data_IF_477112223459
#
_entry.id   IF_477112223459
#
_cell.length_a   1.000
_cell.length_b   1.000
_cell.length_c   1.000
_cell.angle_alpha   90.00
_cell.angle_beta   90.00
_cell.angle_gamma   90.00
#
_symmetry.space_group_name_H-M   'P 1'
#
loop_
_entity.id
_entity.type
_entity.pdbx_description
1 polymer ?
#
# COMPACT_ATOMS: atom_id res chain seq x y z
N UNK A 1 -5.35 -4.86 -4.63
CA UNK A 1 -7.57 -4.58 -4.62
C UNK A 1 -7.73 -3.82 -3.44
N UNK A 2 -8.65 -2.51 -3.53
CA UNK A 2 -9.43 -2.30 -2.83
C UNK A 2 -10.61 -2.33 -2.86
N UNK A 3 -11.09 -2.93 -1.70
CA UNK A 3 -12.83 -3.25 -1.59
C UNK A 3 -13.62 -1.65 -1.35
N UNK A 4 -14.58 -1.88 -2.02
CA UNK A 4 -15.79 -0.49 -2.14
C UNK A 4 -16.90 -1.09 -1.66
N UNK A 5 -17.19 -0.23 -0.51
CA UNK A 5 -18.64 -1.16 0.82
C UNK A 5 -19.73 0.26 0.22
N UNK A 6 -20.64 -0.17 0.43
CA UNK A 6 -21.79 0.63 0.38
C UNK A 6 -22.56 1.26 1.98
N UNK A 7 -22.65 2.33 1.78
CA UNK A 7 -23.52 2.86 3.23
C UNK A 7 -25.11 2.58 3.26
N UNK A 8 -25.72 2.12 4.30
CA UNK A 8 -27.38 2.25 4.31
C UNK A 8 -27.47 3.25 3.69
N UNK A 9 -27.40 4.47 3.25
CA UNK A 9 -27.93 5.44 2.21
C UNK A 9 -27.37 5.16 0.88
N UNK A 10 -26.76 4.17 0.59
CA UNK A 10 -26.35 4.09 -0.60
C UNK A 10 -25.07 4.70 -1.02
N UNK A 11 -23.97 5.29 -0.42
CA UNK A 11 -22.98 5.86 -0.93
C UNK A 11 -21.67 4.84 -0.97
N UNK A 12 -21.12 4.76 -2.15
CA UNK A 12 -20.16 4.28 -2.32
C UNK A 12 -18.65 4.63 -1.75
N UNK A 13 -18.57 3.72 -0.94
CA UNK A 13 -17.52 4.71 -0.09
C UNK A 13 -16.03 3.44 -0.34
N UNK A 14 -14.59 3.79 -0.14
CA UNK A 14 -13.61 2.88 0.14
C UNK A 14 -13.14 2.07 1.31
N UNK A 15 -13.32 0.64 1.74
CA UNK A 15 -13.00 -0.08 2.43
C UNK A 15 -11.52 -0.73 2.64
N UNK A 16 -10.79 0.23 2.67
CA UNK A 16 -9.19 -0.56 2.98
C UNK A 16 -8.78 -1.95 3.38
N UNK A 17 -9.41 -1.62 4.76
CA UNK A 17 -9.07 -3.08 5.45
C UNK A 17 -10.14 -4.14 5.40
N UNK A 18 -11.38 -3.97 4.35
CA UNK A 18 -12.66 -5.07 4.47
C UNK A 18 -13.12 -4.77 5.66
N UNK A 19 -13.47 -3.88 6.63
CA UNK A 19 -14.47 -3.60 7.72
C UNK A 19 -15.62 -3.74 7.48
N UNK A 20 -16.30 -3.08 6.64
CA UNK A 20 -17.82 -2.92 7.03
C UNK A 20 -18.67 -3.98 6.40
N UNK A 21 -19.70 -4.22 6.95
CA UNK A 21 -20.31 -5.23 7.31
C UNK A 21 -21.27 -5.15 5.67
N UNK A 22 -21.41 -6.46 5.32
CA UNK A 22 -22.68 -6.66 4.42
C UNK A 22 -21.90 -6.54 2.49
N UNK A 23 -21.93 -6.39 1.75
CA UNK A 23 -21.28 -7.23 0.09
C UNK A 23 -20.47 -5.65 -0.12
N UNK A 24 -19.51 -5.93 -0.56
CA UNK A 24 -18.49 -5.39 -0.95
C UNK A 24 -17.92 -5.59 -2.77
N UNK A 25 -17.68 -4.44 -3.49
CA UNK A 25 -17.04 -4.78 -4.75
C UNK A 25 -15.34 -4.68 -4.49
N UNK A 26 -14.58 -5.33 -5.19
CA UNK A 26 -13.05 -4.96 -5.53
C UNK A 26 -12.48 -4.59 -6.65
N UNK A 27 -11.86 -3.58 -6.71
CA UNK A 27 -11.28 -2.94 -7.73
C UNK A 27 -9.68 -2.97 -7.77
N UNK A 28 -9.39 -3.34 -8.73
CA UNK A 28 -7.91 -3.75 -8.89
C UNK A 28 -6.79 -2.62 -9.73
N UNK A 29 -7.28 -1.13 -9.80
CA UNK A 29 -6.83 -0.44 -10.75
C UNK A 29 -6.70 0.23 -10.15
N UNK A 30 -5.46 1.42 -11.03
CA UNK A 30 -4.94 2.75 -10.12
C UNK A 30 -6.25 4.06 -9.95
N UNK A 31 -5.48 4.92 -9.21
CA UNK A 31 -6.42 6.07 -9.32
C UNK A 31 -6.77 6.81 -10.57
N UNK A 32 -5.86 6.64 -11.88
CA UNK A 32 -6.61 7.40 -12.72
C UNK A 32 -7.82 6.84 -13.74
N UNK A 33 -7.34 5.11 -13.54
CA UNK A 33 -8.28 4.06 -14.21
C UNK A 33 -9.55 4.13 -13.58
N UNK A 34 -9.58 4.75 -12.34
CA UNK A 34 -10.68 4.64 -11.48
C UNK A 34 -11.62 6.32 -11.96
N UNK A 35 -10.82 7.22 -12.25
CA UNK A 35 -11.42 8.58 -12.10
C UNK A 35 -11.81 8.22 -13.52
N UNK A 36 -11.41 7.92 -14.62
CA UNK A 36 -11.77 7.70 -16.27
C UNK A 36 -12.80 6.62 -15.94
N UNK A 37 -13.28 5.53 -15.06
CA UNK A 37 -14.20 4.76 -15.12
C UNK A 37 -15.20 5.57 -14.24
N UNK A 38 -15.19 6.34 -13.49
CA UNK A 38 -16.45 7.28 -13.04
C UNK A 38 -16.65 8.49 -13.78
N UNK A 39 -15.90 9.07 -14.75
CA UNK A 39 -16.13 9.92 -15.62
C UNK A 39 -16.75 9.57 -16.91
N UNK A 40 -16.54 8.58 -16.81
CA UNK A 40 -17.33 7.36 -18.37
C UNK A 40 -18.80 6.36 -17.50
N UNK A 41 -18.53 6.69 -16.49
CA UNK A 41 -20.06 6.22 -16.11
C UNK A 41 -20.17 4.32 -16.30
N UNK A 42 -18.87 3.91 -16.63
CA UNK A 42 -18.16 2.61 -16.54
C UNK A 42 -18.36 1.85 -14.79
N UNK A 43 -17.88 2.82 -14.07
CA UNK A 43 -17.63 2.24 -12.82
C UNK A 43 -19.44 2.00 -11.77
N UNK A 44 -20.09 3.15 -12.22
CA UNK A 44 -21.62 2.72 -11.98
C UNK A 44 -22.75 1.63 -12.07
N UNK A 45 -22.18 1.23 -13.40
CA UNK A 45 -22.38 0.08 -14.31
C UNK A 45 -22.10 -1.10 -13.94
N UNK A 46 -20.86 -1.52 -13.22
CA UNK A 46 -20.01 -2.04 -12.70
C UNK A 46 -20.57 -2.85 -11.53
N UNK A 47 -20.43 -1.29 -10.34
CA UNK A 47 -21.46 -1.65 -9.09
C UNK A 47 -22.74 -2.36 -9.00
N UNK A 48 -23.61 -1.45 -9.69
CA UNK A 48 -24.97 -1.87 -9.95
C UNK A 48 -25.27 -3.28 -9.88
N UNK A 49 -24.33 -4.06 -10.62
CA UNK A 49 -24.28 -5.46 -10.99
C UNK A 49 -23.73 -6.07 -9.54
N UNK A 50 -22.37 -5.71 -9.31
CA UNK A 50 -21.84 -6.35 -8.04
C UNK A 50 -22.56 -6.26 -6.53
N UNK A 51 -24.05 -5.24 -6.48
CA UNK A 51 -24.60 -4.75 -5.44
C UNK A 51 -26.09 -5.16 -5.66
N UNK A 52 -26.53 -5.90 -6.96
CA UNK A 52 -27.46 -6.33 -6.74
C UNK A 52 -28.78 -5.71 -7.46
N UNK A 53 -28.49 -4.22 -7.73
CA UNK A 53 -29.60 -3.23 -8.42
C UNK A 53 -29.65 -2.41 -7.13
N UNK A 54 -29.09 -2.40 -6.22
CA UNK A 54 -28.94 -1.34 -5.04
C UNK A 54 -28.70 0.41 -5.77
N UNK A 55 -29.53 1.49 -5.07
CA UNK A 55 -29.54 2.85 -5.21
C UNK A 55 -27.93 2.50 -4.91
N UNK A 56 -27.03 3.45 -5.79
CA UNK A 56 -26.02 3.97 -5.96
C UNK A 56 -25.68 5.46 -5.81
N UNK A 57 -25.07 5.99 -5.20
CA UNK A 57 -24.54 7.21 -5.03
C UNK A 57 -22.97 6.98 -5.39
N UNK A 58 -22.37 7.42 -6.14
CA UNK A 58 -20.83 7.22 -6.08
C UNK A 58 -19.92 8.55 -6.11
N UNK A 59 -19.24 8.94 -5.45
CA UNK A 59 -18.99 10.40 -5.30
C UNK A 59 -17.78 10.74 -6.29
N UNK A 60 -17.62 11.71 -6.82
CA UNK A 60 -16.95 12.18 -7.92
C UNK A 60 -15.39 12.08 -7.34
N UNK A 61 -15.08 12.68 -6.08
CA UNK A 61 -13.94 12.34 -5.49
C UNK A 61 -13.53 11.00 -5.09
N UNK A 62 -13.98 9.99 -5.84
CA UNK A 62 -13.85 8.65 -4.87
C UNK A 62 -12.28 8.23 -4.91
N UNK A 63 -12.04 8.57 -5.92
CA UNK A 63 -10.22 8.65 -5.78
C UNK A 63 -9.32 9.18 -5.07
N UNK A 64 -9.81 10.21 -4.72
CA UNK A 64 -9.06 10.61 -3.31
C UNK A 64 -9.39 10.06 -1.81
N UNK A 65 -10.61 10.22 -1.93
CA UNK A 65 -11.10 8.84 -1.06
C UNK A 65 -10.12 7.42 -0.71
N UNK A 66 -10.38 7.11 -1.86
CA UNK A 66 -9.62 5.91 -2.18
C UNK A 66 -8.13 5.55 -1.82
N UNK A 67 -7.45 6.85 -1.91
CA UNK A 67 -6.32 7.00 -1.95
C UNK A 67 -5.89 7.61 -0.41
N UNK A 68 -6.72 8.05 0.44
CA UNK A 68 -6.75 8.58 2.10
C UNK A 68 -6.80 7.12 2.47
N UNK A 69 -7.79 6.55 2.19
CA UNK A 69 -7.79 4.75 2.90
C UNK A 69 -6.91 4.13 3.21
N UNK A 70 -6.89 3.92 2.02
CA UNK A 70 -4.78 3.03 1.90
C UNK A 70 -3.84 3.61 2.12
N UNK A 71 -3.95 4.87 2.31
CA UNK A 71 -2.30 6.17 3.51
C UNK A 71 -2.94 5.38 4.43
N UNK A 72 -4.35 6.09 4.83
CA UNK A 72 -4.16 5.50 6.72
C UNK A 72 -4.50 3.90 6.71
N UNK A 73 -4.67 3.33 5.91
CA UNK A 73 -4.47 1.75 6.30
C UNK A 73 -2.87 1.47 6.48
N UNK A 74 -2.10 1.74 5.52
CA UNK A 74 -0.39 1.53 5.25
C UNK A 74 -0.05 2.23 6.73
N UNK A 75 -0.09 3.84 7.09
CA UNK A 75 -0.05 4.23 8.19
C UNK A 75 -0.65 3.76 9.55
N UNK A 76 -1.45 2.89 9.44
CA UNK A 76 -2.19 2.29 11.03
C UNK A 76 -1.38 1.28 11.05
N UNK A 77 -0.93 0.89 9.81
CA UNK A 77 -0.22 -0.96 10.25
C UNK A 77 1.48 -0.52 10.58
N UNK A 78 1.64 0.93 10.15
CA UNK A 78 3.22 1.38 10.76
C UNK A 78 2.91 1.88 12.15
N UNK A 79 1.96 2.38 12.53
CA UNK A 79 1.49 2.89 14.22
C UNK A 79 2.11 1.06 15.04
N UNK A 80 1.21 0.17 14.05
CA UNK A 80 0.90 -0.96 15.02
C UNK A 80 2.09 -1.79 15.05
N UNK A 81 3.45 -1.72 14.40
CA UNK A 81 4.74 -2.51 14.33
C UNK A 81 5.98 -1.19 14.90
N UNK A 82 5.40 0.03 15.00
CA UNK A 82 5.79 0.81 15.86
C UNK A 82 6.07 0.59 17.54
N UNK A 83 4.84 0.07 17.52
CA UNK A 83 3.69 -0.33 19.27
C UNK A 83 4.52 -1.47 19.64
N UNK A 84 4.51 -2.10 18.79
CA UNK A 84 5.29 -3.57 19.10
C UNK A 84 6.97 -3.59 18.96
N UNK A 85 7.37 -2.57 18.83
CA UNK A 85 8.59 -2.39 19.19
C UNK A 85 10.02 -3.09 17.77
N UNK A 86 9.03 -2.86 16.44
CA UNK A 86 9.30 -3.78 15.41
C UNK A 86 9.89 -2.92 14.69
N UNK A 87 9.75 -1.45 14.65
CA UNK A 87 10.83 -0.72 13.72
C UNK A 87 11.62 -0.13 14.55
N UNK A 88 13.28 0.29 13.01
CA UNK A 88 14.27 0.64 13.29
C UNK A 88 13.90 2.38 13.11
N UNK A 89 14.29 2.83 13.76
CA UNK A 89 13.88 4.27 13.40
C UNK A 89 15.82 5.24 13.65
N UNK A 90 15.70 5.91 12.71
CA UNK A 90 17.34 6.67 12.88
C UNK A 90 18.12 6.25 11.80
N UNK A 91 18.70 7.14 11.16
CA UNK A 91 19.58 6.53 9.96
C UNK A 91 21.17 6.02 10.99
N UNK A 92 21.35 5.73 11.39
CA UNK A 92 22.81 5.42 12.30
C UNK A 92 22.50 4.39 12.94
N UNK A 93 21.42 4.26 13.42
CA UNK A 93 20.80 2.55 14.11
C UNK A 93 20.46 1.83 13.23
N UNK A 94 19.76 2.41 11.84
CA UNK A 94 19.33 1.66 10.80
C UNK A 94 20.36 0.81 10.16
N UNK A 95 21.71 2.19 9.70
CA UNK A 95 22.73 1.49 9.24
C UNK A 95 23.47 0.45 9.83
N UNK A 96 23.98 0.59 11.20
CA UNK A 96 24.07 -0.30 12.29
C UNK A 96 23.54 -1.66 11.86
N UNK A 97 22.42 -1.92 12.38
CA UNK A 97 21.73 -3.30 12.23
C UNK A 97 21.68 -3.51 10.67
N UNK A 98 21.81 -3.00 9.91
CA UNK A 98 21.37 -3.14 7.94
C UNK A 98 22.87 -3.69 8.22
N UNK A 99 23.86 -3.20 8.50
CA UNK A 99 25.22 -4.27 8.14
C UNK A 99 25.45 -5.41 9.08
N UNK A 100 24.87 -5.53 10.16
CA UNK A 100 24.62 -6.64 11.11
C UNK A 100 24.11 -7.91 10.23
N UNK A 101 23.43 -7.52 9.05
CA UNK A 101 21.72 -8.46 8.27
C UNK A 101 20.90 -8.72 9.13
N UNK A 102 20.97 -7.56 10.77
CA UNK A 102 19.77 -7.58 10.95
C UNK A 102 18.48 -6.60 10.56
N UNK A 103 17.96 -6.36 9.04
CA UNK A 103 16.71 -5.74 8.40
C UNK A 103 16.73 -6.43 7.59
N UNK A 104 15.33 -6.49 7.46
CA UNK A 104 14.29 -7.23 6.41
C UNK A 104 13.60 -6.28 5.67
N UNK A 105 13.63 -5.61 6.36
CA UNK A 105 12.99 -4.20 5.01
C UNK A 105 13.38 -2.86 5.24
N UNK A 106 13.71 -2.23 4.50
CA UNK A 106 14.24 -0.60 4.27
C UNK A 106 13.22 0.09 3.43
N UNK A 107 12.83 1.32 4.38
CA UNK A 107 11.97 2.43 3.58
C UNK A 107 12.46 3.78 3.95
N UNK A 108 12.21 4.53 2.93
CA UNK A 108 12.90 5.68 2.76
C UNK A 108 11.26 6.73 2.23
N UNK A 109 11.00 7.97 3.16
CA UNK A 109 9.67 8.86 2.76
C UNK A 109 10.44 9.39 1.26
N UNK A 110 9.49 10.04 0.21
CA UNK A 110 9.40 10.74 -0.54
C UNK A 110 9.88 11.38 -0.95
N UNK A 111 10.32 12.65 -0.06
CA UNK A 111 11.23 13.75 0.46
C UNK A 111 12.44 13.28 0.91
N UNK A 112 13.27 12.10 1.20
CA UNK A 112 13.99 11.68 1.59
C UNK A 112 15.22 12.42 -0.01
N UNK A 113 16.42 12.36 0.64
CA UNK A 113 17.88 12.94 -0.15
C UNK A 113 18.13 11.78 -0.80
N UNK A 114 18.97 11.63 -1.81
CA UNK A 114 19.16 10.62 -2.57
C UNK A 114 20.57 10.12 -2.17
N UNK A 115 21.08 10.90 -1.57
CA UNK A 115 22.51 10.48 -0.52
C UNK A 115 22.28 10.08 0.78
N UNK A 116 21.07 10.28 1.43
CA UNK A 116 20.63 9.70 2.61
C UNK A 116 20.17 8.14 2.14
N UNK A 117 19.25 8.44 0.85
CA UNK A 117 18.96 6.60 0.54
C UNK A 117 20.13 5.94 0.12
N UNK A 118 21.09 5.93 -0.49
CA UNK A 118 22.30 5.76 -0.87
C UNK A 118 23.27 5.02 -0.37
N UNK A 119 23.34 5.66 1.31
CA UNK A 119 24.56 5.49 2.72
C UNK A 119 23.27 4.23 3.05
N UNK A 120 22.20 4.01 3.15
CA UNK A 120 21.30 3.16 3.55
C UNK A 120 21.06 2.00 2.89
N UNK A 121 20.88 1.76 1.64
CA UNK A 121 20.69 1.01 0.36
C UNK A 121 22.44 0.33 0.59
N UNK A 122 23.44 1.00 0.84
CA UNK A 122 24.82 0.22 0.58
C UNK A 122 24.79 -0.35 1.90
N UNK A 123 24.32 0.03 3.49
CA UNK A 123 24.23 -0.43 4.67
C UNK A 123 23.66 -2.17 4.77
N UNK A 124 22.32 -1.98 3.93
CA UNK A 124 21.20 -2.76 3.76
C UNK A 124 22.23 -4.19 2.59
N UNK A 125 22.45 -3.56 1.91
CA UNK A 125 23.53 -4.48 0.55
C UNK A 125 24.82 -5.19 1.90
N UNK A 126 25.40 -4.38 2.46
CA UNK A 126 26.58 -5.17 3.12
C UNK A 126 25.84 -6.62 3.70
N UNK A 127 25.09 -6.15 4.50
CA UNK A 127 24.19 -7.35 5.75
C UNK A 127 23.39 -8.50 4.94
N UNK A 128 23.30 -7.87 4.03
CA UNK A 128 22.22 -9.24 3.16
C UNK A 128 23.06 -9.46 2.14
N UNK A 129 24.39 -10.06 1.95
CA UNK A 129 25.46 -10.15 1.32
C UNK A 129 25.20 -10.16 -0.53
N UNK A 130 24.42 -8.92 -0.26
CA UNK A 130 24.20 -8.56 -1.73
C UNK A 130 24.42 -7.64 -2.42
N UNK A 131 26.14 -7.15 -1.75
CA UNK A 131 26.63 -6.34 -2.51
C UNK A 131 27.04 -6.10 -4.15
N UNK A 132 26.88 -5.45 -5.07
CA UNK A 132 26.41 -5.29 -6.09
C UNK A 132 24.95 -5.57 -7.15
N UNK A 133 24.34 -6.17 -6.31
CA UNK A 133 23.22 -6.08 -7.06
C UNK A 133 21.95 -5.41 -7.01
N UNK A 134 22.24 -4.50 -6.99
CA UNK A 134 21.40 -2.97 -6.80
C UNK A 134 20.55 -3.14 -6.16
N UNK A 135 20.52 -3.60 -5.35
CA UNK A 135 19.20 -3.72 -3.78
C UNK A 135 19.29 -2.71 -3.29
N UNK A 136 18.19 -1.92 -3.28
CA UNK A 136 17.70 -0.32 -2.59
C UNK A 136 16.51 -0.92 -1.72
N UNK A 137 16.20 0.22 -1.05
CA UNK A 137 14.85 0.05 0.04
C UNK A 137 14.00 0.42 -1.03
N UNK A 138 12.60 0.62 -0.37
CA UNK A 138 11.59 1.44 -0.94
C UNK A 138 11.06 2.22 -0.52
N UNK A 139 11.07 3.50 -2.24
CA UNK A 139 10.54 4.87 -1.63
C UNK A 139 9.45 4.80 -1.30
N UNK A 140 8.70 5.09 -0.49
CA UNK A 140 7.51 4.80 0.13
C UNK A 140 6.67 6.25 -0.65
N UNK A 141 5.22 6.38 -0.68
CA UNK A 141 4.66 7.64 -1.33
C UNK A 141 3.88 8.28 -0.33
N UNK A 142 5.33 8.94 0.76
CA UNK A 142 4.47 9.42 1.94
C UNK A 142 5.85 10.37 2.13
N UNK A 143 5.60 11.63 2.21
CA UNK A 143 6.76 12.42 3.02
C UNK A 143 7.09 11.97 4.47
N UNK A 144 8.25 12.57 4.91
CA UNK A 144 8.46 13.16 6.21
C UNK A 144 7.09 13.31 7.04
N UNK A 145 6.57 13.65 6.87
CA UNK A 145 5.65 14.56 7.94
C UNK A 145 4.76 14.05 7.93
N UNK A 146 4.52 13.44 6.81
CA UNK A 146 2.87 11.74 6.83
C UNK A 146 3.49 10.91 7.73
N UNK A 147 4.90 10.33 8.04
CA UNK A 147 5.17 9.11 8.86
C UNK A 147 5.51 9.92 9.93
N UNK A 148 6.38 11.17 10.13
CA UNK A 148 6.29 11.82 11.19
C UNK A 148 4.72 11.45 12.40
N UNK A 149 4.11 12.64 12.16
CA UNK A 149 2.58 12.07 12.22
C UNK A 149 2.21 10.64 12.74
N UNK A 150 2.28 10.01 12.05
CA UNK A 150 1.57 8.48 12.32
C UNK A 150 2.57 7.68 13.01
N UNK A 151 3.78 7.77 13.47
CA UNK A 151 4.75 7.38 14.21
C UNK A 151 4.90 8.25 15.64
N UNK A 152 4.34 9.46 15.61
CA UNK A 152 4.56 9.83 17.00
C UNK A 152 5.94 10.38 17.78
N UNK A 153 6.79 10.46 16.51
CA UNK A 153 7.96 10.70 16.18
C UNK A 153 8.34 12.17 15.10
N UNK A 154 9.46 12.97 15.64
CA UNK A 154 9.93 14.23 15.02
C UNK A 154 10.74 13.21 14.07
N UNK A 155 10.73 14.00 12.59
CA UNK A 155 12.12 14.05 11.46
C UNK A 155 11.69 12.71 11.00
N UNK A 156 10.91 11.99 10.83
CA UNK A 156 11.00 10.36 10.26
C UNK A 156 11.23 10.38 8.74
N UNK A 157 12.65 10.21 8.27
CA UNK A 157 13.28 10.10 7.40
C UNK A 157 13.28 8.84 6.33
N UNK A 158 13.72 7.85 6.85
CA UNK A 158 14.10 6.40 6.90
C UNK A 158 13.52 5.61 8.13
N UNK A 159 13.18 4.91 7.48
CA UNK A 159 12.51 3.25 8.79
C UNK A 159 12.78 2.07 8.43
N UNK A 160 13.16 0.86 9.25
CA UNK A 160 13.52 -0.37 9.32
C UNK A 160 12.60 -0.86 9.42
N UNK A 161 12.65 -2.58 9.22
CA UNK A 161 11.71 -3.78 9.87
C UNK A 161 12.85 -4.73 9.94
N UNK A 162 13.24 -5.18 11.29
CA UNK A 162 13.92 -6.47 11.53
C UNK A 162 13.50 -7.55 11.17
N UNK A 163 12.51 -8.25 11.18
CA UNK A 163 11.77 -9.39 10.86
C UNK A 163 10.92 -9.44 9.88
N UNK A 164 10.80 -10.36 9.62
CA UNK A 164 10.44 -10.85 7.77
C UNK A 164 8.85 -10.56 7.86
N UNK A 165 8.20 -11.65 9.35
CA UNK A 165 7.11 -11.10 9.54
C UNK A 165 6.45 -10.02 9.39
N UNK A 166 7.13 -9.28 10.71
CA UNK A 166 6.51 -7.28 10.28
C UNK A 166 7.00 -6.70 8.78
N UNK A 167 7.55 -6.98 8.31
CA UNK A 167 8.07 -6.78 6.59
C UNK A 167 6.73 -6.71 6.22
N UNK A 168 6.37 -8.31 6.29
CA UNK A 168 5.19 -9.14 5.12
C UNK A 168 4.12 -7.99 5.42
N UNK A 169 3.65 -7.93 6.70
CA UNK A 169 2.40 -7.20 7.23
C UNK A 169 2.56 -5.78 6.55
N UNK A 170 3.19 -5.17 6.86
CA UNK A 170 3.53 -3.91 6.20
C UNK A 170 3.91 -3.30 4.42
N UNK A 171 4.18 -4.74 4.41
CA UNK A 171 4.30 -4.29 2.50
C UNK A 171 3.08 -5.27 1.96
N UNK A 172 1.86 -5.95 2.74
CA UNK A 172 0.73 -5.89 2.06
C UNK A 172 -0.17 -4.68 1.35
N UNK A 173 -0.15 -3.61 3.12
CA UNK A 173 -1.29 -2.59 2.55
C UNK A 173 0.25 -1.51 1.59
N UNK A 174 1.12 -1.56 2.05
CA UNK A 174 1.96 -0.43 0.98
C UNK A 174 1.85 -0.95 -0.70
N UNK A 175 2.33 -2.40 -0.97
CA UNK A 175 1.66 -2.62 -2.59
C UNK A 175 0.30 -2.33 -2.69
N UNK A 176 -0.45 -1.72 -1.71
CA UNK A 176 -2.18 -1.66 -2.54
C UNK A 176 -2.50 -0.37 -2.76
N UNK A 177 -1.48 0.62 -1.88
CA UNK A 177 -1.26 2.16 -2.15
C UNK A 177 -0.35 2.41 -3.32
N UNK A 178 0.55 1.95 -3.43
CA UNK A 178 1.78 2.18 -4.84
C UNK A 178 1.12 1.86 -5.67
N UNK A 179 -0.01 0.46 -5.69
CA UNK A 179 -0.62 0.02 -7.11
C UNK A 179 -1.65 1.22 -7.37
N UNK A 180 -2.10 1.93 -6.47
CA UNK A 180 -3.71 2.61 -6.49
C UNK A 180 -2.88 4.29 -7.16
N UNK A 181 -1.45 4.55 -6.05
CA UNK A 181 -0.84 5.70 -6.74
C UNK A 181 -0.47 5.74 -7.84
N UNK A 182 0.17 4.75 -8.54
CA UNK A 182 0.87 4.28 -9.77
C UNK A 182 2.46 5.13 -9.55
N UNK A 183 2.54 4.60 -8.09
CA UNK A 183 4.16 4.46 -7.89
C UNK A 183 5.14 3.25 -7.93
N UNK A 184 4.47 2.21 -8.11
CA UNK A 184 5.10 1.02 -9.25
C UNK A 184 5.11 1.26 -10.61
N UNK A 185 5.97 1.29 -10.62
CA UNK A 185 6.66 1.03 -12.02
C UNK A 185 5.38 -0.24 -12.62
N UNK A 186 4.89 -0.40 -14.12
CA UNK A 186 3.75 -1.23 -14.24
C UNK A 186 5.29 -2.80 -14.57
N UNK A 187 5.29 -3.30 -13.93
CA UNK A 187 5.78 -4.38 -14.06
C UNK A 187 4.72 -5.74 -13.89
N UNK A 188 4.69 -6.28 -15.27
CA UNK A 188 4.18 -7.82 -15.37
C UNK A 188 2.69 -8.50 -14.68
N UNK A 189 1.80 -8.62 -15.71
CA UNK A 189 0.78 -9.46 -15.41
C UNK A 189 1.48 -10.66 -15.06
N UNK A 190 1.86 -11.22 -13.66
CA UNK A 190 2.32 -12.46 -13.38
C UNK A 190 0.57 -13.70 -13.39
N UNK A 191 0.34 -14.03 -14.51
CA UNK A 191 -0.71 -14.77 -14.22
C UNK A 191 -0.41 -15.91 -13.24
N UNK A 192 -2.00 -16.11 -12.72
CA UNK A 192 -1.99 -17.44 -11.65
C UNK A 192 -2.04 -18.55 -12.94
N UNK A 193 -1.17 -19.04 -13.26
CA UNK A 193 -1.36 -20.23 -13.67
C UNK A 193 -1.48 -21.54 -12.75
N UNK A 194 -2.08 -22.41 -12.60
CA UNK A 194 -1.85 -23.33 -11.76
C UNK A 194 -2.51 -23.05 -10.36
N UNK A 195 -3.97 -23.21 -10.40
CA UNK A 195 -4.21 -24.15 -8.84
C UNK A 195 -5.47 -24.60 -9.06
N UNK A 196 -5.77 -25.44 -9.14
CA UNK A 196 -7.43 -26.09 -9.66
C UNK A 196 -8.33 -25.74 -8.71
N UNK A 197 -9.61 -25.81 -9.05
CA UNK A 197 -10.61 -26.05 -8.42
C UNK A 197 -11.44 -25.29 -6.84
N UNK A 198 -12.22 -24.59 -6.72
CA UNK A 198 -13.00 -24.93 -5.87
C UNK A 198 -13.38 -23.70 -5.03
N UNK A 199 -14.14 -22.42 -5.61
CA UNK A 199 -15.05 -21.33 -5.11
C UNK A 199 -15.25 -20.34 -5.89
N UNK A 200 -16.43 -20.39 -6.83
CA UNK A 200 -17.04 -18.94 -7.14
C UNK A 200 -17.20 -17.52 -6.71
N UNK A 201 -15.67 -16.58 -7.16
CA UNK A 201 -16.12 -15.13 -6.73
C UNK A 201 -15.95 -14.69 -8.18
N UNK A 202 -16.93 -13.86 -8.32
CA UNK A 202 -16.94 -12.87 -9.38
C UNK A 202 -16.17 -11.80 -9.19
N UNK A 203 -15.49 -11.81 -9.97
CA UNK A 203 -14.21 -10.51 -10.39
C UNK A 203 -15.16 -9.75 -11.48
N UNK A 204 -15.60 -8.62 -11.22
CA UNK A 204 -15.74 -7.87 -12.28
C UNK A 204 -14.37 -6.99 -12.84
N UNK A 205 -14.20 -7.55 -14.37
CA UNK A 205 -13.61 -7.12 -14.83
C UNK A 205 -14.11 -6.16 -15.35
N UNK A 206 -13.39 -4.65 -15.82
CA UNK A 206 -13.39 -3.67 -16.75
C UNK A 206 -12.51 -3.75 -17.54
N UNK A 207 -13.10 -3.94 -18.95
CA UNK A 207 -12.64 -3.94 -19.89
C UNK A 207 -13.22 -2.54 -20.70
#
# INVERSE_FOLDING_TARGET
MLRLAISPDGDVLPDALARAPGRGAWIGVSRAELEAAIASGKLRGALARAFKGAKLTVPENLGALAQDALTRAFLQRLGLEMRAGKLILGSDRIAQQARSGAVAWLGHAADASDDGCRKLDQAYRVGMDAEGSGLVGERLPLDRAALSVALGRENVVHLALADHGSAERVAIPLRRLMRFTGAYPAAENISPEGATNGAAHDAVTVG
#
